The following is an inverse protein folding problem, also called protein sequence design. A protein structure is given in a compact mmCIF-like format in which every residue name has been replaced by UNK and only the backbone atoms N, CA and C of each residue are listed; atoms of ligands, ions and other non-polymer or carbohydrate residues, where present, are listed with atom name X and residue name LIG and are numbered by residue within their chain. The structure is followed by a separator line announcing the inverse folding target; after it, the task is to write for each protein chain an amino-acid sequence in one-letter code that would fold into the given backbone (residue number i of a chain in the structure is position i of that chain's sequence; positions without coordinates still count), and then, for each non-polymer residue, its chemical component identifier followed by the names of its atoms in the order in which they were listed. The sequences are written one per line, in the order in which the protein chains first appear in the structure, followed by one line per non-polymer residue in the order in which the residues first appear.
data_IF_272663315488
#
_entry.id   IF_272663315488
#
_cell.length_a   1.000
_cell.length_b   1.000
_cell.length_c   1.000
_cell.angle_alpha   90.00
_cell.angle_beta   90.00
_cell.angle_gamma   90.00
#
_symmetry.space_group_name_H-M   'P 1'
#
loop_
_entity.id
_entity.type
_entity.pdbx_description
1 polymer ?
#
# COMPACT_ATOMS: atom_id res chain seq x y z
N UNK A 1 38.46 -6.36 28.83
CA UNK A 1 37.51 -5.48 28.00
C UNK A 1 37.05 -5.47 28.74
N UNK A 2 36.22 -4.39 29.01
CA UNK A 2 34.58 -3.69 30.10
C UNK A 2 33.69 -4.58 29.08
N UNK A 3 32.68 -5.50 29.81
CA UNK A 3 31.29 -5.54 28.88
C UNK A 3 30.74 -4.87 28.19
N UNK A 4 30.05 -5.04 26.78
CA UNK A 4 29.23 -4.44 26.08
C UNK A 4 28.19 -3.10 27.12
N UNK A 5 27.96 -2.22 27.62
CA UNK A 5 27.06 -1.51 28.12
C UNK A 5 25.65 -1.64 27.22
N UNK A 6 24.59 -2.13 27.88
CA UNK A 6 23.15 -2.02 27.64
C UNK A 6 22.37 -0.50 26.98
N UNK A 7 21.73 -0.40 26.09
CA UNK A 7 21.10 0.68 25.64
C UNK A 7 20.67 1.98 26.69
N UNK A 8 19.89 0.86 27.60
CA UNK A 8 19.24 1.65 28.66
C UNK A 8 20.32 2.48 29.56
N UNK A 9 21.56 1.98 29.40
CA UNK A 9 22.63 2.77 30.20
C UNK A 9 23.74 3.52 29.95
N UNK A 10 23.56 3.51 28.64
CA UNK A 10 23.95 4.81 27.56
C UNK A 10 22.80 6.45 27.47
N UNK A 11 23.69 6.68 27.99
CA UNK A 11 23.47 8.16 28.23
C UNK A 11 22.84 9.22 26.69
N UNK A 12 23.47 8.81 25.53
CA UNK A 12 22.26 9.43 24.62
C UNK A 12 21.09 8.64 23.81
N UNK A 13 20.33 7.72 24.88
CA UNK A 13 19.34 6.49 24.72
C UNK A 13 18.54 7.34 25.58
N UNK A 14 18.61 8.62 26.59
CA UNK A 14 18.24 8.78 27.42
C UNK A 14 16.44 9.54 27.11
N UNK A 15 16.21 10.04 26.29
CA UNK A 15 15.05 10.50 25.46
C UNK A 15 14.76 9.64 24.46
N UNK A 16 15.29 8.13 24.98
CA UNK A 16 14.56 7.02 23.52
C UNK A 16 13.56 6.31 24.48
N UNK A 17 12.58 6.04 23.39
CA UNK A 17 11.58 4.90 24.15
C UNK A 17 12.82 3.55 23.55
N UNK A 18 12.72 2.70 24.93
CA UNK A 18 13.89 1.76 24.65
C UNK A 18 12.59 0.41 25.15
N UNK A 19 12.64 -0.50 24.41
CA UNK A 19 11.80 -2.26 25.08
C UNK A 19 13.17 -2.94 25.63
N UNK A 20 12.90 -3.27 26.86
CA UNK A 20 14.18 -4.61 27.08
C UNK A 20 13.59 -5.37 27.11
N UNK A 21 13.58 -6.84 27.02
CA UNK A 21 13.35 -8.26 27.24
C UNK A 21 14.07 -8.95 27.66
N UNK A 22 14.13 -10.24 27.58
CA UNK A 22 14.63 -11.72 27.75
C UNK A 22 14.54 -12.00 26.79
N UNK A 23 15.79 -12.55 25.77
CA UNK A 23 15.91 -13.09 24.52
C UNK A 23 15.43 -15.19 24.96
N UNK A 24 15.53 -15.95 24.19
CA UNK A 24 15.58 -17.08 24.59
C UNK A 24 15.31 -18.18 22.81
N UNK A 25 16.04 -18.62 23.12
CA UNK A 25 16.62 -19.76 22.04
C UNK A 25 17.19 -20.79 21.97
N UNK A 26 17.19 -21.66 21.26
CA UNK A 26 17.81 -23.02 20.87
C UNK A 26 19.59 -22.69 21.48
N UNK A 27 20.23 -21.67 21.77
CA UNK A 27 21.46 -21.19 21.43
C UNK A 27 21.43 -20.69 22.60
N UNK A 28 20.91 -20.54 23.73
CA UNK A 28 21.18 -19.96 24.65
C UNK A 28 19.63 -18.53 25.57
N UNK A 29 20.18 -18.08 26.22
CA UNK A 29 19.09 -17.28 26.88
C UNK A 29 20.00 -15.65 27.42
N UNK A 30 19.20 -14.63 27.16
CA UNK A 30 19.81 -13.41 27.70
C UNK A 30 19.14 -12.04 27.39
N UNK A 31 19.57 -11.44 28.13
CA UNK A 31 19.30 -9.70 27.73
C UNK A 31 19.10 -9.33 26.43
N UNK A 32 18.08 -8.65 26.21
CA UNK A 32 18.31 -7.86 24.82
C UNK A 32 17.65 -6.42 24.78
N UNK A 33 17.86 -5.85 24.22
CA UNK A 33 17.34 -4.54 24.02
C UNK A 33 17.07 -3.60 22.67
N UNK A 34 16.06 -3.28 22.50
CA UNK A 34 15.98 -2.68 21.29
C UNK A 34 15.39 -0.77 21.19
N UNK A 35 15.62 -0.04 20.86
CA UNK A 35 15.65 1.12 21.12
C UNK A 35 15.39 2.16 19.87
N UNK A 36 14.23 2.67 20.18
CA UNK A 36 13.88 4.28 19.59
C UNK A 36 14.19 5.26 19.63
N UNK A 37 15.03 6.15 18.80
CA UNK A 37 15.48 7.42 18.66
C UNK A 37 15.21 8.09 18.04
N UNK A 38 14.55 9.70 18.29
CA UNK A 38 13.74 10.44 17.21
C UNK A 38 13.11 11.34 17.89
N UNK A 39 12.25 11.82 17.12
CA UNK A 39 10.48 12.55 17.42
C UNK A 39 9.52 11.72 17.08
N UNK A 40 8.47 11.87 17.55
CA UNK A 40 7.15 11.46 16.99
C UNK A 40 6.78 11.56 15.57
N UNK A 41 7.55 12.85 14.97
CA UNK A 41 7.10 13.84 13.87
C UNK A 41 8.11 14.20 13.32
N UNK A 42 9.30 13.25 13.10
CA UNK A 42 10.97 13.37 12.33
C UNK A 42 11.40 11.97 12.25
N UNK A 43 12.76 12.21 11.92
CA UNK A 43 13.49 10.93 11.87
C UNK A 43 13.62 10.00 12.74
N UNK A 44 13.55 9.22 12.75
CA UNK A 44 13.48 7.74 13.33
C UNK A 44 14.35 6.89 13.16
N UNK A 45 15.38 6.72 14.13
CA UNK A 45 16.71 5.60 13.85
C UNK A 45 16.22 4.14 14.76
N UNK A 46 16.36 2.99 14.28
CA UNK A 46 16.27 1.92 15.34
C UNK A 46 17.71 1.22 16.03
N UNK A 47 17.63 0.82 17.31
CA UNK A 47 18.84 0.83 17.96
C UNK A 47 18.65 -0.73 18.53
N UNK A 48 19.58 -1.69 18.12
CA UNK A 48 19.36 -3.29 18.56
C UNK A 48 20.74 -3.42 19.63
N UNK A 49 20.43 -4.19 20.86
CA UNK A 49 21.99 -4.93 21.74
C UNK A 49 21.38 -6.10 22.39
N UNK A 50 21.64 -6.72 22.58
CA UNK A 50 22.04 -8.39 23.11
C UNK A 50 23.34 -8.78 23.89
N UNK A 51 23.18 -9.44 25.05
CA UNK A 51 24.33 -10.02 25.50
C UNK A 51 25.21 -10.78 24.88
N UNK A 52 26.01 -10.35 24.57
CA UNK A 52 27.45 -11.49 24.27
C UNK A 52 27.16 -11.32 22.31
N UNK A 53 26.19 -10.29 22.00
CA UNK A 53 26.37 -9.91 20.88
C UNK A 53 27.19 -8.41 20.45
N UNK A 54 28.04 -7.84 21.27
CA UNK A 54 28.76 -6.79 20.94
C UNK A 54 28.11 -5.61 21.94
N UNK A 55 28.23 -4.77 21.03
CA UNK A 55 28.05 -3.04 21.47
C UNK A 55 26.67 -2.58 20.93
N UNK A 56 25.85 -1.77 21.47
CA UNK A 56 24.69 -1.40 20.86
C UNK A 56 24.96 -0.49 19.32
N UNK A 57 24.07 -1.21 18.26
CA UNK A 57 24.30 -0.89 16.73
C UNK A 57 22.97 -0.40 16.25
N UNK A 58 23.50 0.73 15.48
CA UNK A 58 21.90 0.92 14.70
C UNK A 58 21.60 0.01 13.80
N UNK A 59 20.50 -0.67 13.60
CA UNK A 59 19.86 -1.38 12.58
C UNK A 59 19.70 -0.50 11.16
N UNK A 60 19.93 -1.19 10.06
CA UNK A 60 19.65 -0.86 8.60
C UNK A 60 18.75 -0.94 8.48
N UNK A 61 17.97 0.14 8.29
CA UNK A 61 16.57 -0.07 8.14
C UNK A 61 16.08 0.93 6.98
N UNK A 62 16.79 1.58 7.06
CA UNK A 62 16.66 3.17 5.56
C UNK A 62 16.03 4.29 6.79
N UNK A 63 15.60 5.37 6.32
CA UNK A 63 15.33 6.38 6.91
C UNK A 63 13.63 6.34 7.17
N UNK A 64 13.52 6.08 7.94
CA UNK A 64 11.90 6.45 9.04
C UNK A 64 11.44 7.55 9.73
N UNK A 65 10.40 8.08 8.63
CA UNK A 65 9.81 9.11 8.96
C UNK A 65 8.96 9.03 10.50
N UNK A 66 8.62 7.97 10.63
CA UNK A 66 7.64 8.10 12.19
C UNK A 66 7.65 6.53 13.01
N UNK A 67 7.26 7.02 13.71
CA UNK A 67 7.33 5.37 14.72
C UNK A 67 6.39 4.39 14.24
N UNK A 68 5.45 4.95 13.27
CA UNK A 68 4.41 4.10 12.62
C UNK A 68 5.41 3.01 11.35
N UNK A 69 6.30 3.66 10.85
CA UNK A 69 7.00 3.24 10.05
C UNK A 69 8.28 2.24 10.03
N UNK A 70 8.71 2.77 11.74
CA UNK A 70 9.69 1.58 12.67
C UNK A 70 8.45 -0.01 12.75
N UNK A 71 7.63 0.68 13.23
CA UNK A 71 6.64 -0.75 13.58
C UNK A 71 6.28 -1.24 12.28
N UNK A 72 5.72 -0.80 11.38
CA UNK A 72 5.98 -1.59 9.77
C UNK A 72 7.19 -2.08 9.66
N UNK A 73 8.29 -1.74 9.34
CA UNK A 73 9.30 -2.11 8.64
C UNK A 73 9.98 -3.35 9.70
N UNK A 74 9.54 -3.15 10.86
CA UNK A 74 9.70 -4.31 12.42
C UNK A 74 8.95 -5.85 11.80
N UNK A 75 7.71 -5.53 11.35
CA UNK A 75 6.82 -6.35 11.46
C UNK A 75 7.19 -7.05 9.85
N UNK A 76 7.90 -6.40 8.89
CA UNK A 76 7.58 -6.80 7.42
C UNK A 76 8.89 -7.60 7.74
N UNK A 77 10.39 -6.85 8.27
CA UNK A 77 11.51 -7.65 8.54
C UNK A 77 11.89 -8.98 9.01
N UNK A 78 11.33 -9.64 8.87
CA UNK A 78 11.08 -11.11 9.57
C UNK A 78 12.94 -11.52 10.59
N UNK A 79 13.97 -11.27 9.29
CA UNK A 79 15.36 -11.35 9.99
C UNK A 79 16.15 -10.32 11.09
N UNK A 80 14.90 -9.62 11.27
CA UNK A 80 15.01 -8.08 12.60
C UNK A 80 14.51 -8.64 13.42
N UNK A 81 13.54 -9.97 13.48
CA UNK A 81 13.01 -9.77 14.93
C UNK A 81 13.39 -11.05 15.97
N UNK A 82 13.23 -10.90 17.06
CA UNK A 82 14.20 -11.24 18.17
C UNK A 82 13.04 -12.12 19.09
N UNK A 83 13.48 -13.13 19.01
CA UNK A 83 12.99 -14.17 20.07
C UNK A 83 12.38 -14.10 21.07
N UNK A 84 11.49 -13.46 21.39
CA UNK A 84 11.13 -12.42 23.27
C UNK A 84 10.66 -12.95 24.02
N UNK A 85 10.97 -12.67 25.11
CA UNK A 85 9.69 -13.48 26.52
C UNK A 85 9.15 -12.26 27.04
N UNK A 86 7.19 -12.37 26.42
CA UNK A 86 6.74 -11.44 26.65
C UNK A 86 6.33 -11.04 28.16
N UNK A 87 6.60 -11.94 28.62
CA UNK A 87 5.94 -11.66 30.57
C UNK A 87 7.60 -10.82 31.26
N UNK A 88 8.66 -11.27 30.54
CA UNK A 88 10.26 -9.75 31.04
C UNK A 88 9.97 -8.50 30.36
N UNK A 89 9.09 -8.45 29.49
CA UNK A 89 9.03 -7.33 28.40
C UNK A 89 8.65 -5.87 28.96
N UNK A 90 9.67 -5.45 29.28
CA UNK A 90 10.02 -3.45 30.24
C UNK A 90 9.97 -2.43 29.22
N UNK A 91 8.95 -1.30 28.99
CA UNK A 91 9.02 -0.31 28.70
C UNK A 91 9.79 1.01 29.06
N UNK A 92 10.58 1.86 28.91
CA UNK A 92 10.80 2.83 29.15
C UNK A 92 11.04 3.93 28.22
N UNK A 93 10.80 5.52 28.10
CA UNK A 93 9.81 6.70 27.80
C UNK A 93 8.54 6.36 27.75
N UNK A 94 8.49 7.65 26.37
CA UNK A 94 6.78 8.33 26.44
C UNK A 94 6.74 8.15 24.91
N UNK A 95 5.74 8.15 24.16
CA UNK A 95 4.72 7.08 24.61
C UNK A 95 5.05 5.69 24.95
N UNK A 96 4.27 5.45 25.87
CA UNK A 96 3.97 3.71 26.67
C UNK A 96 3.71 3.17 25.10
N UNK A 97 2.56 2.98 24.55
CA UNK A 97 2.13 2.56 23.49
C UNK A 97 2.99 2.28 22.67
N UNK A 98 3.60 3.07 22.14
CA UNK A 98 5.13 3.13 20.98
C UNK A 98 5.38 1.92 21.07
N UNK A 99 6.09 2.03 22.35
CA UNK A 99 6.96 0.71 22.79
C UNK A 99 6.25 -0.42 23.18
N UNK A 100 5.05 -0.37 23.66
CA UNK A 100 4.17 -2.15 22.90
C UNK A 100 4.22 -2.48 21.79
N UNK A 101 3.93 -1.47 20.99
CA UNK A 101 3.46 -1.47 19.33
C UNK A 101 5.41 -2.35 18.99
N UNK A 102 6.19 -1.53 19.22
CA UNK A 102 7.66 -1.78 18.86
C UNK A 102 8.19 -3.42 19.42
N UNK A 103 7.65 -3.16 20.58
CA UNK A 103 7.77 -4.74 21.02
C UNK A 103 7.35 -5.87 20.21
N UNK A 104 6.01 -5.72 20.09
CA UNK A 104 5.02 -6.31 19.17
C UNK A 104 5.79 -7.12 17.63
N UNK A 105 6.10 -5.64 16.93
CA UNK A 105 6.42 -5.73 15.98
C UNK A 105 7.97 -6.52 15.55
N UNK A 106 8.91 -5.98 16.96
CA UNK A 106 10.18 -6.59 17.18
C UNK A 106 10.45 -8.23 17.28
N UNK A 107 9.09 -9.10 17.85
CA UNK A 107 8.61 -10.15 18.19
C UNK A 107 9.28 -11.27 16.95
N UNK A 108 9.50 -11.95 17.27
CA UNK A 108 9.06 -13.54 16.63
C UNK A 108 7.85 -14.36 16.40
N UNK A 109 7.18 -13.50 17.16
CA UNK A 109 5.69 -13.97 16.88
C UNK A 109 4.67 -13.44 16.04
N UNK A 110 4.99 -14.15 14.57
CA UNK A 110 4.30 -13.13 13.76
C UNK A 110 2.89 -12.56 13.31
N UNK A 111 1.84 -13.51 14.52
CA UNK A 111 0.14 -12.94 14.89
C UNK A 111 0.54 -11.51 15.66
N UNK A 112 2.01 -11.89 16.57
CA UNK A 112 1.83 -10.59 17.46
C UNK A 112 2.63 -9.50 16.29
N UNK A 113 3.28 -9.54 15.76
CA UNK A 113 4.02 -8.20 14.46
C UNK A 113 2.79 -8.08 13.75
N UNK A 114 1.66 -8.49 13.17
CA UNK A 114 0.59 -8.66 12.42
C UNK A 114 -0.10 -8.01 12.87
N UNK A 115 -0.59 -8.32 14.06
CA UNK A 115 -1.19 -7.08 15.41
C UNK A 115 -0.82 -6.00 15.56
N UNK A 116 0.56 -5.74 15.44
CA UNK A 116 1.01 -4.18 15.87
C UNK A 116 0.44 -3.79 14.53
N UNK A 117 0.89 -4.40 13.17
CA UNK A 117 0.46 -3.20 12.12
C UNK A 117 -1.29 -3.04 11.81
N UNK A 118 -1.68 -4.04 12.33
CA UNK A 118 -2.97 -3.86 12.39
C UNK A 118 -3.44 -2.60 13.44
N UNK A 119 -2.87 -2.68 14.50
CA UNK A 119 -2.66 -1.52 15.72
C UNK A 119 -2.65 0.26 14.83
N UNK A 120 -1.31 -0.24 14.19
CA UNK A 120 -1.07 1.22 13.46
C UNK A 120 -1.98 1.93 12.82
N UNK A 121 -3.06 1.38 12.43
CA UNK A 121 -3.94 1.61 11.53
C UNK A 121 -4.90 2.62 12.56
N UNK A 122 -5.37 2.56 13.85
CA UNK A 122 -5.72 3.61 14.94
C UNK A 122 -5.51 4.47 15.59
N UNK A 123 -5.79 5.83 15.45
CA UNK A 123 -5.55 6.80 16.09
C UNK A 123 -4.75 6.94 16.86
N UNK A 124 -3.53 7.85 17.98
CA UNK A 124 -2.96 8.22 18.84
C UNK A 124 -4.06 8.25 20.05
N UNK A 125 -4.79 8.45 19.63
CA UNK A 125 -6.08 8.79 20.82
C UNK A 125 -6.44 7.49 20.64
N UNK A 126 -6.80 6.19 20.17
CA UNK A 126 -7.23 5.03 20.60
C UNK A 126 -6.41 4.73 20.79
N UNK A 127 -5.22 4.42 20.78
CA UNK A 127 -4.02 3.90 21.33
C UNK A 127 -3.55 4.10 22.85
N UNK A 128 -3.24 5.17 22.74
CA UNK A 128 -3.28 5.72 24.76
C UNK A 128 -4.23 5.87 25.38
N UNK A 129 -5.60 5.42 24.92
CA UNK A 129 -6.70 5.46 25.66
C UNK A 129 -6.78 3.72 25.70
N UNK A 130 -6.20 2.42 25.01
CA UNK A 130 -6.33 1.19 25.60
C UNK A 130 -5.06 1.15 26.17
N UNK A 131 -3.66 1.52 25.77
CA UNK A 131 -2.70 1.22 27.08
C UNK A 131 -2.93 1.94 28.39
N UNK A 132 -3.84 3.10 28.52
CA UNK A 132 -4.16 3.26 30.12
C UNK A 132 -5.26 2.45 30.66
N UNK A 133 -6.03 1.25 29.72
CA UNK A 133 -6.90 0.22 30.02
C UNK A 133 -6.56 -1.17 30.73
N UNK A 134 -5.09 -1.72 29.89
CA UNK A 134 -4.49 -2.80 29.49
C UNK A 134 -3.30 -3.31 31.10
N UNK A 135 -3.44 -4.32 31.16
CA UNK A 135 -2.65 -4.92 32.08
C UNK A 135 -2.15 -5.83 31.01
N UNK A 136 -0.40 -5.37 30.85
CA UNK A 136 0.38 -5.97 29.99
C UNK A 136 0.22 -6.07 28.91
N UNK A 137 0.71 -6.01 27.40
CA UNK A 137 1.25 -5.37 26.19
C UNK A 137 -0.31 -5.41 25.86
N UNK A 138 -1.27 -6.05 25.43
CA UNK A 138 -3.08 -5.60 25.11
C UNK A 138 -3.31 -6.50 25.80
N UNK A 139 -4.76 -6.73 25.65
CA UNK A 139 -5.69 -7.66 26.45
C UNK A 139 -6.57 -8.77 25.58
N UNK A 140 -6.44 -9.72 25.93
CA UNK A 140 -7.00 -10.86 25.48
C UNK A 140 -8.25 -10.75 24.35
N UNK A 141 -9.29 -9.38 24.75
CA UNK A 141 -10.33 -9.21 23.53
C UNK A 141 -9.61 -8.06 23.05
N UNK A 142 -8.55 -7.46 22.72
CA UNK A 142 -8.46 -6.77 21.73
C UNK A 142 -7.70 -7.78 20.65
N UNK A 143 -6.55 -8.78 21.14
CA UNK A 143 -5.80 -9.74 20.89
C UNK A 143 -7.04 -11.16 19.65
N UNK A 144 -8.16 -10.89 20.24
CA UNK A 144 -9.29 -11.61 20.06
C UNK A 144 -9.65 -10.86 18.45
N UNK A 145 -10.00 -9.48 18.95
CA UNK A 145 -10.62 -8.41 17.46
C UNK A 145 -9.64 -8.50 16.38
N UNK A 146 -8.21 -8.69 16.67
CA UNK A 146 -7.56 -8.49 15.61
C UNK A 146 -7.18 -9.53 15.25
N UNK A 147 -7.32 -10.63 15.59
CA UNK A 147 -7.25 -12.01 14.88
C UNK A 147 -8.64 -12.50 14.11
N UNK A 148 -9.96 -11.82 14.57
CA UNK A 148 -11.16 -11.96 13.31
C UNK A 148 -11.15 -11.04 12.47
N UNK A 149 -10.55 -9.84 12.16
CA UNK A 149 -10.18 -9.07 11.65
C UNK A 149 -9.42 -9.87 10.40
N UNK A 150 -8.27 -10.36 10.76
CA UNK A 150 -7.19 -10.86 10.27
C UNK A 150 -7.96 -12.10 9.10
N UNK A 151 -8.41 -12.58 9.96
CA UNK A 151 -9.55 -14.32 9.04
C UNK A 151 -10.40 -13.56 8.10
N UNK A 152 -10.82 -12.35 8.11
CA UNK A 152 -11.38 -12.23 7.39
C UNK A 152 -10.92 -11.08 6.01
N UNK A 153 -10.16 -10.40 6.29
CA UNK A 153 -9.30 -10.18 4.93
C UNK A 153 -8.49 -11.35 4.49
N UNK A 154 -8.47 -11.81 5.12
CA UNK A 154 -7.48 -13.29 4.77
C UNK A 154 -8.28 -14.07 3.81
N UNK A 155 -9.65 -13.89 4.19
CA UNK A 155 -10.81 -14.41 3.24
C UNK A 155 -10.92 -13.88 2.13
N UNK A 156 -10.76 -12.19 1.83
CA UNK A 156 -11.32 -11.63 1.17
C UNK A 156 -10.17 -11.49 0.45
N UNK A 157 -8.92 -11.21 0.46
CA UNK A 157 -7.86 -11.07 0.21
C UNK A 157 -7.54 -9.70 0.14
N UNK A 158 -7.47 -8.89 1.03
CA UNK A 158 -7.13 -7.67 1.60
C UNK A 158 -6.18 -7.44 2.01
N UNK A 159 -5.12 -6.75 1.79
CA UNK A 159 -4.19 -6.62 2.37
C UNK A 159 -3.80 -5.38 3.47
N UNK A 160 -2.95 -5.56 4.38
CA UNK A 160 -3.39 -4.55 5.89
C UNK A 160 -3.05 -3.18 4.97
N UNK A 161 -2.26 -2.82 3.88
CA UNK A 161 -1.85 -1.67 3.23
C UNK A 161 -2.78 -0.72 2.55
N UNK A 162 -3.97 -1.70 2.53
CA UNK A 162 -5.37 -1.15 1.93
C UNK A 162 -6.51 -0.98 2.68
N UNK A 163 -6.01 -0.97 4.11
CA UNK A 163 -7.09 -0.13 5.05
C UNK A 163 -6.27 1.18 5.03
N UNK A 164 -7.55 1.98 5.27
CA UNK A 164 -6.98 3.38 5.80
C UNK A 164 -6.34 3.26 7.05
N UNK A 165 -5.98 4.50 7.11
CA UNK A 165 -4.80 5.09 8.38
C UNK A 165 -5.56 5.68 8.72
N UNK A 166 -5.46 6.30 10.41
CA UNK A 166 -6.13 6.91 11.18
C UNK A 166 -7.55 6.40 11.64
N UNK A 167 -7.67 5.18 11.86
CA UNK A 167 -8.93 4.24 12.59
C UNK A 167 -9.25 5.60 13.60
N UNK A 168 -10.36 5.71 13.96
CA UNK A 168 -10.93 5.69 15.25
C UNK A 168 -12.35 4.85 15.88
N UNK A 169 -12.07 4.23 17.08
CA UNK A 169 -13.12 3.95 17.77
C UNK A 169 -13.37 4.45 18.72
N UNK A 170 -15.02 4.68 19.14
CA UNK A 170 -15.44 5.20 20.61
C UNK A 170 -16.79 4.90 20.60
N UNK A 171 -16.40 3.94 21.86
CA UNK A 171 -15.42 3.82 23.02
C UNK A 171 -13.99 2.93 22.65
N UNK A 172 -13.11 2.97 23.09
CA UNK A 172 -11.84 2.20 22.35
C UNK A 172 -11.81 0.99 23.28
N UNK A 173 -13.28 0.08 22.94
CA UNK A 173 -13.15 -1.63 23.51
C UNK A 173 -12.63 -2.31 21.98
N UNK A 174 -12.45 -3.99 22.69
CA UNK A 174 -12.25 -4.85 21.41
C UNK A 174 -13.41 -4.44 20.64
N UNK A 175 -15.00 -4.58 20.79
CA UNK A 175 -15.93 -4.39 20.27
C UNK A 175 -16.18 -3.57 19.94
N UNK A 176 -15.49 -2.49 19.43
CA UNK A 176 -15.42 -1.32 18.65
C UNK A 176 -14.27 -1.22 17.70
N UNK A 177 -13.35 -1.39 17.76
CA UNK A 177 -12.20 -2.24 17.50
C UNK A 177 -12.36 -2.88 16.05
N UNK A 178 -13.05 -3.95 16.84
CA UNK A 178 -13.67 -4.68 15.63
C UNK A 178 -14.48 -4.21 14.93
N UNK A 179 -15.61 -3.84 15.17
CA UNK A 179 -16.44 -2.81 14.43
C UNK A 179 -16.04 -2.00 13.50
N UNK A 180 -14.54 -1.02 13.99
CA UNK A 180 -14.20 -0.42 12.98
C UNK A 180 -13.43 -0.88 12.31
N UNK A 181 -12.74 -1.94 11.99
CA UNK A 181 -12.15 -2.59 11.51
C UNK A 181 -13.18 -3.34 10.35
N UNK A 182 -13.90 -4.45 10.80
CA UNK A 182 -14.89 -4.33 9.58
C UNK A 182 -15.59 -3.11 8.90
N UNK A 183 -15.80 -2.77 9.36
CA UNK A 183 -16.15 -1.40 9.00
C UNK A 183 -15.50 -0.70 7.24
N UNK A 184 -14.05 -0.70 8.04
CA UNK A 184 -12.80 -0.84 6.86
C UNK A 184 -12.70 -1.86 5.82
N UNK A 185 -13.09 -2.93 5.80
CA UNK A 185 -12.63 -3.90 5.25
C UNK A 185 -13.95 -4.21 3.85
N UNK A 186 -14.92 -3.99 4.65
CA UNK A 186 -16.44 -3.90 3.96
C UNK A 186 -15.88 -2.71 2.66
N UNK A 187 -15.65 -1.86 3.18
CA UNK A 187 -14.95 -0.69 2.12
C UNK A 187 -14.51 -0.92 1.51
N UNK A 188 -13.52 -1.31 1.65
CA UNK A 188 -12.22 -1.83 0.81
C UNK A 188 -12.74 -2.69 -0.22
N UNK A 189 -13.62 -3.30 0.07
CA UNK A 189 -14.31 -4.78 -0.40
C UNK A 189 -15.02 -4.33 -1.43
N UNK A 190 -15.76 -3.28 -1.11
CA UNK A 190 -16.88 -2.66 -2.14
C UNK A 190 -16.29 -1.97 -3.26
N UNK A 191 -15.04 -1.14 -3.14
CA UNK A 191 -14.56 -0.21 -3.94
C UNK A 191 -13.49 -1.16 -4.90
N UNK A 192 -12.86 -2.53 -4.34
CA UNK A 192 -12.52 -3.27 -5.30
C UNK A 192 -13.39 -4.33 -6.56
N UNK A 193 -14.86 -4.47 -5.70
CA UNK A 193 -16.08 -4.89 -6.55
C UNK A 193 -16.56 -3.58 -7.79
N UNK A 194 -16.56 -2.57 -7.23
CA UNK A 194 -16.89 -1.29 -7.95
C UNK A 194 -15.56 -1.69 -9.23
N UNK A 195 -14.86 -1.13 -8.79
CA UNK A 195 -13.50 -1.35 -9.83
C UNK A 195 -13.38 -2.71 -10.85
N UNK A 196 -13.87 -3.33 -10.22
CA UNK A 196 -13.82 -5.07 -11.25
C UNK A 196 -15.14 -4.77 -12.18
N UNK A 197 -16.11 -4.58 -11.69
CA UNK A 197 -17.20 -4.28 -12.09
C UNK A 197 -16.86 -2.64 -13.35
N UNK A 198 -16.05 -1.99 -12.97
CA UNK A 198 -15.70 -1.21 -14.10
C UNK A 198 -14.97 -1.36 -15.02
N UNK A 199 -14.02 -2.08 -14.41
CA UNK A 199 -12.76 -3.35 -15.71
C UNK A 199 -13.79 -3.58 -16.65
N UNK A 200 -14.49 -4.69 -15.87
CA UNK A 200 -15.90 -5.56 -16.94
C UNK A 200 -16.50 -4.58 -17.66
N UNK A 201 -17.23 -3.87 -17.69
CA UNK A 201 -17.72 -2.72 -18.11
C UNK A 201 -16.49 -1.74 -18.82
N UNK A 202 -15.46 -1.78 -19.03
CA UNK A 202 -15.07 -1.14 -20.11
C UNK A 202 -14.32 -2.51 -20.88
N UNK A 203 -13.86 -3.53 -20.47
CA UNK A 203 -13.70 -4.70 -21.17
C UNK A 203 -14.97 -5.00 -22.14
N UNK A 204 -16.17 -5.09 -21.79
CA UNK A 204 -17.13 -5.54 -22.44
C UNK A 204 -17.36 -4.26 -23.54
N UNK A 205 -17.74 -2.83 -23.16
CA UNK A 205 -17.54 -1.60 -24.13
C UNK A 205 -16.44 -2.02 -25.03
N UNK A 206 -15.19 -2.24 -24.69
CA UNK A 206 -13.71 -2.55 -25.43
C UNK A 206 -14.46 -3.94 -26.99
N UNK A 207 -14.60 -4.86 -26.14
CA UNK A 207 -15.09 -6.10 -26.89
C UNK A 207 -16.08 -5.12 -27.71
N UNK A 208 -17.14 -4.95 -27.85
CA UNK A 208 -18.12 -4.17 -28.39
C UNK A 208 -17.58 -3.66 -30.05
N UNK A 209 -16.53 -2.51 -29.65
CA UNK A 209 -16.06 -1.73 -30.50
C UNK A 209 -14.64 -2.41 -31.31
N UNK A 210 -14.07 -3.29 -30.61
CA UNK A 210 -12.61 -3.70 -31.27
C UNK A 210 -12.56 -4.40 -32.93
N UNK A 211 -13.72 -4.98 -33.44
CA UNK A 211 -14.26 -5.25 -34.68
C UNK A 211 -13.92 -4.30 -35.53
N UNK A 212 -14.73 -2.68 -35.31
CA UNK A 212 -14.52 -1.39 -35.86
C UNK A 212 -13.47 -0.64 -35.28
N UNK A 213 -13.06 -0.85 -34.46
CA UNK A 213 -11.47 -0.38 -34.41
C UNK A 213 -10.05 -1.29 -35.17
N UNK A 214 -10.42 -1.88 -35.41
CA UNK A 214 -9.96 -3.14 -36.46
C UNK A 214 -9.87 -2.30 -38.19
N UNK A 215 -10.67 -2.31 -38.09
CA UNK A 215 -11.48 -1.61 -39.37
C UNK A 215 -10.91 -0.04 -39.79
N UNK A 216 -11.56 0.44 -38.36
CA UNK A 216 -10.61 1.93 -38.79
C UNK A 216 -9.22 1.77 -38.66
N UNK A 217 -8.18 0.89 -38.13
CA UNK A 217 -7.25 1.03 -38.59
C UNK A 217 -6.48 0.31 -39.70
N UNK A 218 -7.26 -0.75 -40.16
CA UNK A 218 -6.96 -1.05 -42.04
C UNK A 218 -7.03 0.14 -42.92
N UNK A 219 -8.21 0.79 -42.39
CA UNK A 219 -8.43 1.98 -43.13
C UNK A 219 -7.76 3.26 -42.95
N UNK A 220 -7.07 3.61 -42.05
CA UNK A 220 -5.83 4.43 -41.97
C UNK A 220 -4.59 4.22 -42.08
N UNK A 221 -4.11 2.87 -42.19
CA UNK A 221 -3.02 2.15 -42.60
C UNK A 221 -3.08 2.15 -44.21
N UNK A 222 -4.47 2.01 -45.02
CA UNK A 222 -4.33 1.82 -46.62
C UNK A 222 -3.78 3.44 -47.14
N UNK A 223 -4.54 4.25 -46.23
CA UNK A 223 -4.63 5.76 -46.75
C UNK A 223 -3.35 6.24 -46.00
N UNK A 224 -2.31 6.07 -45.14
CA UNK A 224 -1.32 6.42 -44.58
C UNK A 224 -0.37 4.93 -44.48
N UNK A 225 0.20 4.91 -45.49
CA UNK A 225 0.98 3.37 -45.81
C UNK A 225 2.15 4.22 -45.39
N UNK A 226 2.55 3.23 -44.02
CA UNK A 226 4.11 3.20 -43.56
C UNK A 226 5.02 3.24 -44.50
N UNK A 227 6.04 4.53 -43.92
CA UNK A 227 6.99 4.89 -44.44
C UNK A 227 8.25 4.29 -44.40
N UNK A 228 9.01 3.65 -45.10
CA UNK A 228 10.06 2.30 -44.72
C UNK A 228 10.87 3.67 -44.18
N UNK A 229 11.46 3.90 -43.21
CA UNK A 229 12.45 4.12 -42.64
C UNK A 229 12.92 3.07 -41.97
N UNK A 230 14.51 2.94 -42.19
CA UNK A 230 15.35 1.26 -41.60
C UNK A 230 14.81 1.40 -40.43
N UNK A 231 14.45 0.06 -40.32
CA UNK A 231 14.84 -1.09 -39.34
C UNK A 231 13.75 -1.38 -38.24
N UNK A 232 13.09 -0.71 -38.09
CA UNK A 232 11.49 -0.97 -37.94
C UNK A 232 10.30 -0.78 -38.07
N UNK A 233 9.23 -1.60 -37.93
CA UNK A 233 8.17 -1.50 -38.26
C UNK A 233 7.54 -1.49 -37.39
N UNK A 234 6.99 -0.24 -36.50
CA UNK A 234 6.24 0.53 -35.84
C UNK A 234 6.19 1.33 -35.31
N UNK A 235 5.34 2.58 -34.91
CA UNK A 235 3.80 3.04 -35.77
C UNK A 235 3.86 4.14 -36.32
N UNK A 236 3.10 4.78 -37.76
CA UNK A 236 2.95 5.98 -37.80
C UNK A 236 2.33 7.08 -36.35
N UNK A 237 3.21 7.17 -35.74
CA UNK A 237 2.77 8.45 -34.76
C UNK A 237 1.16 8.77 -34.94
N UNK A 238 0.64 8.70 -35.95
CA UNK A 238 -0.95 9.39 -36.31
C UNK A 238 -2.22 8.22 -35.79
N UNK A 239 -1.42 7.02 -35.66
CA UNK A 239 -2.70 5.89 -35.30
C UNK A 239 -2.69 5.73 -33.74
N UNK A 240 -1.37 5.86 -33.59
CA UNK A 240 -1.75 5.98 -32.05
C UNK A 240 -2.51 7.13 -31.07
N UNK A 241 -2.42 8.32 -31.78
CA UNK A 241 -3.26 9.22 -31.67
C UNK A 241 -4.98 9.21 -31.76
N UNK A 242 -4.67 8.68 -33.09
CA UNK A 242 -6.37 8.77 -33.37
C UNK A 242 -7.03 7.58 -32.57
N UNK A 243 -6.26 6.54 -32.11
CA UNK A 243 -7.12 5.50 -31.36
C UNK A 243 -6.67 6.13 -30.48
N UNK A 244 -6.23 6.23 -29.75
CA UNK A 244 -6.48 6.91 -28.03
C UNK A 244 -7.91 7.93 -28.09
N UNK A 245 -7.69 8.90 -29.10
CA UNK A 245 -8.62 9.73 -29.59
C UNK A 245 -10.45 9.01 -29.65
N UNK A 246 -10.49 8.19 -30.40
CA UNK A 246 -11.78 7.06 -30.97
C UNK A 246 -11.83 6.72 -29.24
N UNK A 247 -10.90 5.86 -28.64
CA UNK A 247 -11.52 5.43 -27.34
C UNK A 247 -12.38 6.08 -26.70
N UNK A 248 -11.20 7.36 -26.50
CA UNK A 248 -12.14 8.78 -25.51
C UNK A 248 -13.00 9.09 -25.58
N UNK A 249 -12.79 9.59 -26.78
CA UNK A 249 -14.88 10.15 -27.41
C UNK A 249 -15.83 8.55 -27.29
N UNK A 250 -15.52 7.51 -27.09
CA UNK A 250 -16.62 6.54 -27.49
C UNK A 250 -16.70 6.21 -26.14
N UNK A 251 -15.93 6.56 -24.65
CA UNK A 251 -15.98 6.09 -23.63
C UNK A 251 -16.78 7.50 -22.88
N UNK A 252 -16.73 8.32 -23.71
CA UNK A 252 -17.35 10.09 -23.03
C UNK A 252 -18.89 9.95 -23.59
N UNK A 253 -18.98 9.79 -24.73
CA UNK A 253 -20.37 9.61 -25.41
C UNK A 253 -20.95 8.88 -25.76
N UNK A 254 -20.25 7.31 -25.84
CA UNK A 254 -20.80 6.10 -26.31
C UNK A 254 -21.73 5.81 -27.50
N UNK A 255 -20.86 6.90 -28.33
CA UNK A 255 -21.06 7.21 -30.02
C UNK A 255 -19.84 6.96 -30.77
N UNK A 256 -19.85 7.20 -31.92
CA UNK A 256 -18.69 7.40 -33.03
C UNK A 256 -18.54 8.70 -32.93
N UNK A 257 -17.18 9.25 -32.98
CA UNK A 257 -17.21 10.51 -33.04
C UNK A 257 -17.52 10.80 -35.12
N UNK A 258 -17.86 11.53 -35.19
CA UNK A 258 -18.23 12.58 -36.75
C UNK A 258 -18.30 13.61 -36.89
N UNK A 259 -17.99 14.02 -38.00
CA UNK A 259 -17.41 15.44 -38.58
C UNK A 259 -16.02 15.02 -38.49
N UNK A 260 -15.25 16.73 -38.54
CA UNK A 260 -14.15 17.24 -38.65
C UNK A 260 -13.47 17.50 -37.14
N UNK A 261 -12.75 16.59 -37.04
CA UNK A 261 -11.86 16.94 -35.64
C UNK A 261 -10.47 17.37 -35.67
N UNK A 262 -10.03 18.01 -34.79
CA UNK A 262 -8.59 18.29 -34.56
C UNK A 262 -7.55 17.62 -33.48
N UNK A 263 -7.18 16.64 -33.45
CA UNK A 263 -6.72 15.67 -32.60
C UNK A 263 -5.36 15.97 -32.17
N UNK A 264 -4.90 17.03 -30.73
CA UNK A 264 -3.71 17.51 -30.29
C UNK A 264 -3.47 16.46 -29.79
N UNK A 265 -1.95 16.77 -30.41
CA UNK A 265 -0.86 15.65 -29.48
C UNK A 265 -0.66 15.55 -28.29
N UNK A 266 -0.87 14.12 -27.62
CA UNK A 266 -0.30 13.56 -26.33
C UNK A 266 1.10 13.68 -26.90
N UNK A 267 1.95 14.25 -25.36
CA UNK A 267 3.56 14.05 -25.51
C UNK A 267 3.83 12.76 -25.51
N UNK A 268 4.41 12.31 -26.82
CA UNK A 268 4.90 11.27 -26.76
C UNK A 268 6.16 11.20 -26.71
N UNK A 269 6.95 10.75 -25.48
CA UNK A 269 8.41 10.95 -25.31
C UNK A 269 9.58 10.49 -26.28
N UNK A 270 9.35 10.12 -27.36
CA UNK A 270 10.07 9.53 -27.72
C UNK A 270 10.50 10.09 -29.44
N UNK A 271 9.67 11.35 -29.79
CA UNK A 271 10.04 11.34 -31.24
C UNK A 271 9.69 13.23 -31.66
N UNK A 272 9.35 13.63 -30.21
CA UNK A 272 9.53 15.51 -30.52
C UNK A 272 8.81 15.89 -31.81
N UNK A 273 8.41 15.52 -32.36
CA UNK A 273 7.54 15.93 -33.91
C UNK A 273 5.61 15.72 -33.16
N UNK A 274 5.56 16.88 -32.97
CA UNK A 274 3.68 17.34 -32.76
C UNK A 274 3.33 17.38 -34.16
N UNK A 275 2.13 16.43 -34.43
CA UNK A 275 1.71 16.59 -35.95
C UNK A 275 0.00 16.48 -35.41
N UNK A 276 -0.46 17.95 -35.43
CA UNK A 276 -2.07 17.90 -35.18
C UNK A 276 -2.56 17.27 -36.47
N UNK A 277 -3.29 16.40 -36.12
CA UNK A 277 -4.16 15.58 -36.79
C UNK A 277 -5.42 16.11 -37.26
N UNK A 278 -5.95 16.74 -38.47
CA UNK A 278 -7.38 16.89 -39.00
C UNK A 278 -7.86 16.14 -39.68
N UNK A 279 -9.01 14.87 -38.74
CA UNK A 279 -9.44 13.70 -38.92
C UNK A 279 -10.77 14.41 -39.29
N UNK A 280 -11.42 13.68 -41.08
CA UNK A 280 -12.99 13.65 -41.24
C UNK A 280 -13.49 12.53 -40.75
N UNK A 281 -14.10 12.32 -39.97
CA UNK A 281 -14.34 10.67 -39.31
C UNK A 281 -15.80 10.79 -40.15
N UNK A 282 -16.40 11.39 -41.05
CA UNK A 282 -17.69 10.99 -41.96
C UNK A 282 -16.84 10.72 -42.66
N UNK A 283 -15.83 10.91 -43.25
CA UNK A 283 -15.17 10.06 -44.55
C UNK A 283 -14.76 9.13 -43.81
N UNK A 284 -13.55 8.50 -42.99
CA UNK A 284 -12.97 7.71 -42.33
C UNK A 284 -13.82 6.65 -41.56
N UNK A 285 -15.12 7.06 -41.48
CA UNK A 285 -15.87 5.92 -41.38
C UNK A 285 -16.92 5.25 -42.68
N UNK A 286 -16.60 5.68 -43.56
CA UNK A 286 -18.09 5.78 -44.16
C UNK A 286 -18.20 4.38 -44.90
N UNK A 287 -19.40 3.71 -44.42
CA UNK A 287 -19.67 2.09 -44.65
C UNK A 287 -19.13 1.50 -43.72
N UNK A 288 -18.62 1.75 -42.27
CA UNK A 288 -18.11 0.90 -40.82
C UNK A 288 -19.72 1.43 -40.72
N UNK A 289 -20.19 0.26 -40.22
CA UNK A 289 -21.94 0.10 -39.02
C UNK A 289 -21.53 0.32 -37.79
N UNK A 290 -21.63 1.19 -36.87
CA UNK A 290 -21.91 1.43 -35.43
C UNK A 290 -22.38 -0.17 -35.08
N UNK A 291 -21.49 -0.86 -34.10
CA UNK A 291 -22.13 -1.92 -33.28
C UNK A 291 -23.63 -1.45 -32.59
N UNK A 292 -24.19 -1.96 -32.76
CA UNK A 292 -25.88 -1.94 -32.17
C UNK A 292 -25.78 -1.85 -30.58
N UNK A 293 -25.33 -0.93 -29.96
CA UNK A 293 -25.29 -0.28 -28.45
C UNK A 293 -26.58 -0.44 -28.12
N UNK A 294 -27.35 -1.63 -27.27
CA UNK A 294 -28.31 -1.03 -26.91
C UNK A 294 -28.53 -0.31 -25.65
N UNK A 295 -29.23 0.42 -26.04
CA UNK A 295 -29.22 1.97 -24.46
C UNK A 295 -30.26 1.15 -23.83
N UNK A 296 -29.32 1.24 -22.79
CA UNK A 296 -29.94 0.85 -21.27
C UNK A 296 -31.15 1.77 -21.15
N UNK A 297 -32.28 1.50 -21.22
CA UNK A 297 -33.52 2.52 -20.53
C UNK A 297 -33.37 2.77 -19.33
#
# INVERSE_FOLDING_TARGET
MTAPKRISELARFKSAIVVSAVWSNMAGSGATELAMTGSVHGTVDLWSWADDCGPAERMDVGDLGSWRDAVTTLGDCSEMAACIEWDTVEIRGSPRYVGRLLALAWSDDEDGRRAAYLLCKFSDRVLAALDARGRGVWSEGVSAALYRARQRMEELNIEIEDLPDDLDAQPPTSAALHAALEAAIESVQREQEATEAAVSEQRRSHAVWAPMMEELQRRWQRDHPPRRAGGSQYPSVGWIQLRAYVERHILDYEELPSGVHHIGSSPDAMAGRMADLEVNFDELLQGVAAPVVAKKE
#
